data_IF_407912093023
#
_entry.id   IF_407912093023
#
_cell.length_a   1.000
_cell.length_b   1.000
_cell.length_c   1.000
_cell.angle_alpha   90.00
_cell.angle_beta   90.00
_cell.angle_gamma   90.00
#
_symmetry.space_group_name_H-M   'P 1'
#
loop_
_entity.id
_entity.type
_entity.pdbx_description
1 polymer ?
#
# COMPACT_ATOMS: atom_id res chain seq x y z
N UNK A 1 -1.23 18.66 -46.06
CA UNK A 1 -0.52 17.48 -44.80
C UNK A 1 -1.13 18.49 -43.34
N UNK A 2 -2.03 17.99 -42.70
CA UNK A 2 -2.18 18.50 -41.75
C UNK A 2 -1.99 17.24 -40.47
N UNK A 3 -1.09 18.50 -39.61
CA UNK A 3 -0.63 17.70 -38.33
C UNK A 3 -1.55 17.14 -37.14
N UNK A 4 -2.11 15.85 -36.81
CA UNK A 4 -2.94 15.52 -36.14
C UNK A 4 -2.34 14.73 -34.77
N UNK A 5 -1.74 15.75 -34.07
CA UNK A 5 -1.30 15.54 -32.70
C UNK A 5 -2.99 15.09 -31.16
N UNK A 6 -2.66 13.50 -31.71
CA UNK A 6 -3.70 13.73 -30.71
C UNK A 6 -3.01 13.64 -29.38
N UNK A 7 -4.13 15.06 -28.86
CA UNK A 7 -3.62 15.14 -26.98
C UNK A 7 -3.65 13.84 -26.01
N UNK A 8 -3.19 13.27 -25.62
CA UNK A 8 -2.94 11.80 -24.92
C UNK A 8 -3.79 12.52 -23.67
N UNK A 9 -5.11 12.07 -23.27
CA UNK A 9 -5.88 12.56 -22.11
C UNK A 9 -5.72 11.76 -21.12
N UNK A 10 -4.65 11.91 -20.35
CA UNK A 10 -4.15 11.89 -18.75
C UNK A 10 -5.42 10.87 -18.34
N UNK A 11 -5.37 9.28 -18.10
CA UNK A 11 -6.23 8.69 -18.21
C UNK A 11 -6.20 8.89 -16.58
N UNK A 12 -7.54 10.01 -15.45
CA UNK A 12 -7.27 9.96 -14.21
C UNK A 12 -8.05 8.77 -13.66
N UNK A 13 -7.10 8.14 -12.50
CA UNK A 13 -7.94 6.92 -12.18
C UNK A 13 -8.31 7.36 -10.79
N UNK A 14 -9.53 7.29 -10.06
CA UNK A 14 -9.70 7.25 -8.80
C UNK A 14 -9.32 6.49 -7.73
N UNK A 15 -8.35 6.33 -7.04
CA UNK A 15 -7.52 5.70 -5.94
C UNK A 15 -7.92 5.92 -4.72
N UNK A 16 -8.59 5.48 -3.73
CA UNK A 16 -8.84 5.22 -2.43
C UNK A 16 -7.24 5.52 -1.85
N UNK A 17 -6.82 6.33 -1.15
CA UNK A 17 -5.39 6.99 -0.66
C UNK A 17 -5.88 6.80 1.01
N UNK A 18 -5.30 5.62 1.25
CA UNK A 18 -6.03 5.04 3.34
C UNK A 18 -5.19 6.28 4.02
N UNK A 19 -4.05 7.08 3.73
CA UNK A 19 -3.65 7.92 4.25
C UNK A 19 -4.42 9.11 4.64
N UNK A 20 -4.98 9.29 4.14
CA UNK A 20 -6.17 10.48 4.18
C UNK A 20 -8.14 10.25 4.47
N UNK A 21 -8.08 9.32 4.01
CA UNK A 21 -9.03 8.60 4.18
C UNK A 21 -10.46 9.21 3.42
N UNK A 22 -9.84 9.58 2.26
CA UNK A 22 -10.74 9.96 1.02
C UNK A 22 -10.21 9.43 -0.11
N UNK A 23 -11.17 9.73 -1.05
CA UNK A 23 -10.95 9.27 -2.57
C UNK A 23 -10.31 10.59 -3.35
N UNK A 24 -9.29 10.60 -3.69
CA UNK A 24 -8.27 11.23 -4.05
C UNK A 24 -8.07 10.77 -6.10
N UNK A 25 -8.26 11.53 -6.90
CA UNK A 25 -7.74 11.50 -8.29
C UNK A 25 -6.27 10.65 -7.90
N UNK A 26 -5.95 10.12 -8.81
CA UNK A 26 -3.99 9.82 -9.33
C UNK A 26 -4.14 9.08 -10.82
N UNK A 27 -2.96 9.51 -11.32
CA UNK A 27 -3.00 8.86 -12.82
C UNK A 27 -2.76 7.24 -12.67
N UNK A 28 -3.23 6.95 -13.70
CA UNK A 28 -3.64 5.33 -14.23
C UNK A 28 -2.02 4.93 -14.13
N UNK A 29 -1.20 4.18 -13.93
CA UNK A 29 -0.11 3.28 -13.86
C UNK A 29 -0.97 2.12 -14.97
N UNK A 30 -0.75 2.36 -16.40
CA UNK A 30 -0.40 1.50 -17.22
C UNK A 30 0.58 0.50 -16.72
N UNK A 31 0.23 -1.14 -16.75
CA UNK A 31 0.68 -1.81 -16.27
C UNK A 31 1.53 -2.34 -17.89
N UNK A 32 3.27 -3.03 -17.66
CA UNK A 32 4.06 -3.45 -18.55
C UNK A 32 5.46 -3.38 -17.80
N UNK A 33 5.51 -4.53 -17.56
CA UNK A 33 6.91 -6.02 -17.69
C UNK A 33 7.98 -5.63 -16.95
N UNK A 34 8.89 -6.67 -16.73
CA UNK A 34 10.16 -6.44 -15.84
C UNK A 34 11.48 -6.55 -16.83
N UNK A 35 12.40 -5.60 -16.95
CA UNK A 35 13.97 -5.96 -16.84
C UNK A 35 14.53 -5.77 -15.99
N UNK A 36 15.21 -7.10 -15.70
CA UNK A 36 15.93 -7.61 -14.99
C UNK A 36 17.95 -6.89 -15.00
N UNK A 37 17.94 -6.60 -14.38
CA UNK A 37 19.17 -5.83 -14.09
C UNK A 37 19.69 -5.64 -12.23
N UNK A 38 19.83 -6.63 -11.54
CA UNK A 38 21.02 -7.22 -11.51
C UNK A 38 22.03 -5.50 -11.14
N UNK A 39 21.88 -5.00 -9.86
CA UNK A 39 22.68 -4.89 -8.96
C UNK A 39 22.64 -4.98 -8.12
N UNK A 40 23.60 -6.60 -7.38
CA UNK A 40 24.41 -6.14 -5.73
C UNK A 40 24.66 -4.90 -5.69
N UNK A 41 24.60 -3.85 -4.84
CA UNK A 41 25.08 -2.42 -4.25
C UNK A 41 26.06 -3.21 -3.12
N UNK A 42 26.69 -3.08 -2.81
CA UNK A 42 27.70 -3.01 -2.04
C UNK A 42 27.37 -2.23 -0.50
N UNK A 43 28.47 -2.70 0.81
CA UNK A 43 27.16 -1.65 1.90
C UNK A 43 27.32 -0.41 1.77
N UNK A 44 26.06 0.51 1.53
CA UNK A 44 26.42 1.97 1.21
C UNK A 44 26.68 2.60 2.43
N UNK A 45 27.55 4.03 2.17
CA UNK A 45 28.16 4.45 3.27
C UNK A 45 27.41 4.80 4.45
N UNK A 46 27.74 4.84 5.62
CA UNK A 46 27.59 4.76 6.67
C UNK A 46 26.96 5.97 7.36
N UNK A 47 25.94 6.96 6.62
CA UNK A 47 25.91 8.46 7.02
C UNK A 47 26.21 8.84 8.09
N UNK A 48 27.17 9.60 8.43
CA UNK A 48 27.07 10.49 9.73
C UNK A 48 26.56 12.13 9.78
N UNK A 49 24.99 11.88 10.87
CA UNK A 49 24.29 12.76 10.49
C UNK A 49 24.63 13.35 11.64
N UNK A 50 24.48 14.54 11.49
CA UNK A 50 24.65 15.49 12.93
C UNK A 50 23.37 15.45 14.18
N UNK A 51 23.28 15.36 15.24
CA UNK A 51 22.08 14.94 16.09
C UNK A 51 20.91 16.62 15.90
N UNK A 52 21.26 17.26 15.61
CA UNK A 52 20.94 18.65 14.92
C UNK A 52 19.24 18.19 13.92
N UNK A 53 20.80 17.69 13.02
CA UNK A 53 19.50 17.38 11.59
C UNK A 53 18.66 15.98 11.77
N UNK A 54 18.92 15.31 12.78
CA UNK A 54 18.35 14.00 13.36
C UNK A 54 17.13 14.04 14.00
N UNK A 55 17.13 15.51 14.68
CA UNK A 55 16.07 16.18 16.09
C UNK A 55 14.75 16.84 14.58
N UNK A 56 15.23 17.43 13.48
CA UNK A 56 14.40 18.04 12.79
C UNK A 56 13.86 17.32 11.68
N UNK A 57 14.07 15.46 11.58
CA UNK A 57 13.75 14.71 11.05
C UNK A 57 12.96 13.97 12.01
N UNK A 58 13.11 14.13 13.49
CA UNK A 58 12.63 13.39 14.49
C UNK A 58 10.81 12.44 13.72
N UNK A 59 10.17 14.05 13.10
CA UNK A 59 8.80 13.27 13.28
C UNK A 59 8.22 12.04 11.71
N UNK A 60 9.38 12.28 10.62
CA UNK A 60 9.19 11.73 9.52
C UNK A 60 9.70 10.35 9.91
N UNK A 61 10.91 10.48 10.73
CA UNK A 61 11.70 9.01 11.10
C UNK A 61 10.50 8.22 12.19
N UNK A 62 10.01 8.74 12.86
CA UNK A 62 8.79 8.25 13.76
C UNK A 62 7.61 7.80 13.11
N UNK A 63 7.46 8.12 12.12
CA UNK A 63 6.65 7.74 11.27
C UNK A 63 7.09 6.89 10.17
N UNK A 64 8.41 6.68 10.10
CA UNK A 64 8.22 4.95 9.38
C UNK A 64 8.47 4.38 10.10
N UNK A 65 8.89 4.40 11.46
CA UNK A 65 8.66 3.33 12.61
C UNK A 65 7.04 2.86 12.70
N UNK A 66 6.27 3.67 12.92
CA UNK A 66 5.27 3.34 12.87
C UNK A 66 4.63 2.62 11.78
N UNK A 67 5.19 3.08 10.34
CA UNK A 67 4.66 2.10 9.20
C UNK A 67 5.33 0.74 9.22
N UNK A 68 6.87 0.68 9.68
CA UNK A 68 7.27 -0.51 10.13
C UNK A 68 6.51 -1.50 10.78
N UNK A 69 5.95 -0.82 12.39
CA UNK A 69 5.34 -1.41 13.08
C UNK A 69 4.55 -2.29 12.75
N UNK A 70 3.64 -1.68 12.02
CA UNK A 70 2.57 -1.81 11.40
C UNK A 70 2.54 -3.16 10.69
N UNK A 71 3.78 -3.00 9.77
CA UNK A 71 3.61 -3.95 8.80
C UNK A 71 4.38 -5.25 9.80
N UNK A 72 5.00 -5.05 10.52
CA UNK A 72 5.76 -6.42 11.06
C UNK A 72 4.43 -6.83 12.14
N UNK A 73 3.79 -6.08 13.05
CA UNK A 73 2.11 -6.49 13.42
C UNK A 73 1.58 -7.42 12.97
N UNK A 74 1.29 -6.65 11.46
CA UNK A 74 0.77 -7.75 10.66
C UNK A 74 1.25 -8.79 10.27
N UNK A 75 2.15 -8.97 9.80
CA UNK A 75 2.51 -10.04 9.79
C UNK A 75 2.85 -11.50 10.19
N UNK A 76 2.78 -11.16 11.72
CA UNK A 76 2.30 -12.71 12.41
C UNK A 76 1.03 -12.52 12.76
N UNK A 77 0.06 -11.82 12.28
CA UNK A 77 -1.37 -12.16 12.45
C UNK A 77 -2.05 -12.54 11.11
N UNK A 78 -2.31 -13.97 10.94
CA UNK A 78 -3.23 -14.17 10.05
C UNK A 78 -4.71 -14.24 9.83
N UNK A 79 -5.49 -13.44 11.06
CA UNK A 79 -6.27 -13.03 10.85
C UNK A 79 -6.83 -11.96 10.57
N UNK A 80 -5.68 -11.18 10.65
CA UNK A 80 -5.24 -9.78 10.19
C UNK A 80 -5.17 -9.68 8.82
N UNK A 81 -4.11 -10.28 8.45
CA UNK A 81 -4.20 -10.92 6.83
C UNK A 81 -5.17 -11.03 6.03
N UNK A 82 -5.86 -12.14 6.77
CA UNK A 82 -7.30 -12.81 6.23
C UNK A 82 -7.89 -11.04 6.15
N UNK A 83 -8.53 -10.59 6.71
CA UNK A 83 -9.42 -9.70 6.75
C UNK A 83 -9.11 -8.46 5.73
N UNK A 84 -7.56 -8.15 5.82
CA UNK A 84 -7.27 -7.19 5.22
C UNK A 84 -6.95 -7.85 3.44
N UNK A 85 -6.73 -8.73 3.43
CA UNK A 85 -7.02 -9.40 2.22
C UNK A 85 -8.53 -8.91 1.51
N UNK A 86 -9.20 -9.45 2.72
CA UNK A 86 -10.72 -9.42 2.27
C UNK A 86 -11.32 -7.77 1.90
N UNK A 87 -10.81 -7.02 2.55
CA UNK A 87 -10.92 -5.29 2.77
C UNK A 87 -10.43 -4.69 0.95
N UNK A 88 -9.30 -5.18 0.66
CA UNK A 88 -8.72 -4.80 -0.51
C UNK A 88 -9.34 -5.73 -1.74
N UNK A 89 -10.35 -6.87 -1.51
CA UNK A 89 -10.33 -6.77 -2.40
C UNK A 89 -12.21 -6.42 -3.18
N UNK A 90 -12.55 -6.70 -1.63
CA UNK A 90 -13.79 -5.30 -1.19
C UNK A 90 -13.68 -4.42 -2.29
N UNK A 91 -12.80 -3.48 -1.78
CA UNK A 91 -12.60 -2.27 -2.35
C UNK A 91 -12.15 -2.24 -3.80
N UNK A 92 -11.45 -3.15 -4.60
CA UNK A 92 -11.70 -3.73 -5.72
C UNK A 92 -13.04 -3.76 -6.64
N UNK A 93 -13.80 -4.59 -5.63
CA UNK A 93 -15.31 -4.75 -6.39
C UNK A 93 -15.85 -3.14 -6.76
N UNK A 94 -15.75 -2.58 -5.33
CA UNK A 94 -16.49 -1.45 -5.37
C UNK A 94 -15.71 -0.80 -6.69
N UNK A 95 -14.84 -1.07 -7.75
CA UNK A 95 -14.48 0.34 -8.42
C UNK A 95 -15.04 -0.36 -9.71
N UNK A 96 -15.11 -2.09 -9.78
CA UNK A 96 -15.67 -2.58 -10.90
C UNK A 96 -17.45 -2.75 -10.96
N UNK A 97 -17.77 -2.69 -9.71
CA UNK A 97 -19.25 -2.69 -9.88
C UNK A 97 -20.07 -1.94 -10.64
N UNK A 98 -20.79 -2.02 -11.66
CA UNK A 98 -21.73 -1.32 -12.64
C UNK A 98 -22.86 -0.38 -12.11
N UNK A 99 -23.79 -1.13 -11.61
CA UNK A 99 -24.77 -1.21 -11.08
C UNK A 99 -24.86 -0.16 -9.36
N UNK A 100 -25.03 1.16 -9.47
CA UNK A 100 -24.86 1.91 -8.31
C UNK A 100 -25.45 1.38 -6.90
N UNK A 101 -26.63 0.66 -6.87
CA UNK A 101 -27.04 -0.34 -5.77
C UNK A 101 -26.04 -0.90 -5.02
N UNK A 102 -25.74 -1.75 -5.74
CA UNK A 102 -24.67 -2.72 -5.41
C UNK A 102 -23.41 -2.05 -5.31
N UNK A 103 -22.60 -1.25 -5.66
CA UNK A 103 -21.98 -0.03 -5.27
C UNK A 103 -21.45 0.57 -4.02
N UNK A 104 -23.15 1.01 -3.60
CA UNK A 104 -23.11 1.54 -2.67
C UNK A 104 -22.94 0.53 -1.30
N UNK A 105 -23.89 -0.57 -1.48
CA UNK A 105 -23.64 -1.64 -0.38
C UNK A 105 -22.14 -2.12 -0.50
N UNK A 106 -21.24 -2.25 -1.44
CA UNK A 106 -20.33 -2.91 -1.74
C UNK A 106 -19.41 -1.86 -0.90
N UNK A 107 -19.42 -0.91 -1.08
CA UNK A 107 -18.47 0.65 -0.35
C UNK A 107 -19.13 0.40 1.39
N UNK A 108 -20.55 0.84 1.54
CA UNK A 108 -20.77 0.72 2.62
C UNK A 108 -20.23 -0.80 3.82
N UNK A 109 -19.90 -1.82 2.99
CA UNK A 109 -19.22 -2.70 3.89
C UNK A 109 -17.91 -2.61 3.58
N UNK A 110 -17.41 -2.45 2.73
CA UNK A 110 -15.96 -2.01 2.27
C UNK A 110 -15.60 -1.29 3.59
N UNK A 111 -16.02 0.10 4.13
CA UNK A 111 -16.05 0.94 4.77
C UNK A 111 -15.68 0.59 6.31
N UNK A 112 -16.87 -0.27 6.91
CA UNK A 112 -17.12 -1.28 7.74
C UNK A 112 -16.01 -2.15 7.93
N UNK A 113 -15.67 -2.99 6.95
CA UNK A 113 -14.39 -3.61 6.94
C UNK A 113 -13.25 -2.82 7.41
N UNK A 114 -12.73 -1.97 6.78
CA UNK A 114 -11.65 -0.96 7.47
C UNK A 114 -11.77 -0.07 8.58
N UNK A 115 -12.77 0.31 8.64
CA UNK A 115 -12.55 0.36 10.34
C UNK A 115 -12.88 -0.63 11.30
N UNK A 116 -13.03 -1.91 11.02
CA UNK A 116 -12.72 -3.21 11.93
C UNK A 116 -11.11 -3.91 12.08
N UNK A 117 -10.54 -3.00 10.72
CA UNK A 117 -8.57 -3.00 10.61
C UNK A 117 -8.05 -1.90 11.47
N UNK A 118 -8.91 -0.95 11.79
CA UNK A 118 -8.78 0.26 12.43
C UNK A 118 -7.59 1.13 11.62
N UNK A 119 -6.69 1.51 12.81
CA UNK A 119 -5.43 2.11 12.91
C UNK A 119 -4.09 1.43 12.03
N UNK A 120 -4.06 0.19 12.42
CA UNK A 120 -3.31 -1.05 11.52
C UNK A 120 -3.23 -0.77 10.75
N UNK A 121 -4.56 -1.08 9.99
CA UNK A 121 -5.43 -1.32 8.89
C UNK A 121 -5.05 -0.18 7.82
N UNK A 122 -4.94 1.21 8.49
CA UNK A 122 -4.70 2.32 7.62
C UNK A 122 -3.24 2.29 7.38
N UNK A 123 -2.21 1.85 8.44
CA UNK A 123 -0.75 1.95 8.33
C UNK A 123 -0.37 0.92 7.17
N UNK A 124 -0.78 -0.03 7.34
CA UNK A 124 -0.53 -1.44 6.46
C UNK A 124 -0.58 -0.76 5.01
N UNK A 125 -1.92 -0.37 5.39
CA UNK A 125 -2.42 0.10 3.65
C UNK A 125 -1.51 1.10 2.54
N UNK A 126 -1.15 2.39 4.20
CA UNK A 126 -0.16 3.64 3.26
C UNK A 126 1.29 3.14 3.30
N UNK A 127 1.16 2.33 4.09
CA UNK A 127 3.33 1.48 4.21
C UNK A 127 3.21 0.66 2.59
N UNK A 128 2.31 -0.07 1.87
CA UNK A 128 2.41 -0.74 0.95
C UNK A 128 2.10 0.25 -0.53
N UNK A 129 1.72 1.31 0.01
CA UNK A 129 1.20 2.52 -1.02
C UNK A 129 2.35 3.08 -1.64
N UNK A 130 3.24 2.32 -2.72
CA UNK A 130 4.42 2.78 -3.27
C UNK A 130 4.49 4.30 -3.51
N UNK A 131 3.55 5.07 -3.92
CA UNK A 131 3.62 6.60 -4.54
C UNK A 131 3.72 7.21 -2.98
N UNK A 132 2.64 6.88 -2.02
CA UNK A 132 2.71 7.78 -0.62
C UNK A 132 4.14 7.19 0.37
N UNK A 133 4.57 5.95 0.45
CA UNK A 133 5.50 6.20 0.50
C UNK A 133 7.73 6.43 0.08
N UNK A 134 6.97 6.39 -0.80
CA UNK A 134 8.50 6.45 -1.93
C UNK A 134 8.89 8.07 -1.79
N UNK A 135 7.78 9.01 -1.81
CA UNK A 135 7.80 10.56 -1.36
C UNK A 135 8.36 10.73 -0.37
N UNK A 136 7.76 10.31 0.96
CA UNK A 136 8.10 10.36 2.28
C UNK A 136 9.99 9.67 2.50
N UNK A 137 9.86 8.58 1.77
CA UNK A 137 11.60 7.85 1.57
C UNK A 137 12.35 8.74 0.77
N UNK A 138 12.38 9.99 0.03
CA UNK A 138 12.70 10.73 -0.52
C UNK A 138 12.60 12.30 -0.06
N UNK A 139 12.70 12.34 0.93
CA UNK A 139 12.70 13.26 1.70
C UNK A 139 13.99 13.86 1.88
N UNK A 140 14.54 14.68 1.81
CA UNK A 140 15.96 15.07 2.06
C UNK A 140 15.87 15.60 3.94
N UNK A 141 16.85 15.17 4.18
CA UNK A 141 16.77 15.37 6.07
C UNK A 141 17.45 17.00 6.14
N UNK A 142 18.27 17.46 4.91
CA UNK A 142 18.42 18.50 4.89
C UNK A 142 18.86 18.90 3.93
N UNK A 143 18.62 20.93 3.67
CA UNK A 143 18.41 21.01 2.62
C UNK A 143 19.46 21.76 1.84
N UNK A 144 20.87 21.15 2.27
CA UNK A 144 22.42 21.99 1.79
C UNK A 144 22.85 20.56 0.37
N UNK A 145 22.67 20.68 -0.53
CA UNK A 145 22.32 19.97 -1.53
C UNK A 145 23.31 18.61 -1.39
N UNK A 146 22.80 17.33 -2.25
CA UNK A 146 23.34 16.18 -1.77
C UNK A 146 23.53 15.53 -0.77
N UNK A 147 22.53 15.37 0.38
CA UNK A 147 22.15 15.33 1.61
C UNK A 147 21.41 13.75 1.58
N UNK A 148 21.91 13.11 2.92
CA UNK A 148 21.21 12.07 3.31
C UNK A 148 19.46 12.51 3.32
N UNK A 149 18.96 11.11 2.44
CA UNK A 149 17.51 10.83 2.56
C UNK A 149 17.12 9.94 3.53
N UNK A 150 15.82 10.30 4.03
CA UNK A 150 15.09 9.28 4.97
C UNK A 150 15.40 7.79 4.76
N UNK A 151 15.35 7.76 3.19
CA UNK A 151 15.73 6.08 2.96
C UNK A 151 17.20 5.58 3.54
N UNK A 152 17.97 6.42 3.96
CA UNK A 152 19.48 6.11 3.66
C UNK A 152 19.60 5.67 5.67
N UNK A 153 18.45 6.71 6.47
CA UNK A 153 18.84 6.35 8.11
C UNK A 153 18.36 4.98 8.46
N UNK A 154 18.33 4.60 9.39
CA UNK A 154 18.21 3.33 10.41
C UNK A 154 16.73 3.08 10.36
N UNK A 155 16.19 3.67 10.50
CA UNK A 155 14.77 3.77 10.08
C UNK A 155 13.73 3.79 8.75
N UNK A 156 14.32 4.50 7.63
CA UNK A 156 14.48 4.33 6.43
C UNK A 156 14.68 2.64 5.67
N UNK A 157 15.91 2.49 6.17
CA UNK A 157 16.16 0.56 5.88
C UNK A 157 15.49 -0.09 6.19
N UNK A 158 14.92 0.20 8.26
CA UNK A 158 14.37 -1.23 8.61
C UNK A 158 12.87 -1.10 7.83
N UNK A 159 12.22 0.38 8.00
CA UNK A 159 10.75 0.13 6.94
C UNK A 159 10.91 -0.63 5.82
N UNK A 160 11.65 0.08 4.48
CA UNK A 160 12.37 -0.96 3.48
C UNK A 160 11.94 -2.49 4.03
N UNK A 161 13.21 -2.88 4.33
CA UNK A 161 13.16 -4.17 4.91
C UNK A 161 11.93 -4.95 5.37
N UNK A 162 11.18 -4.13 6.45
CA UNK A 162 9.60 -4.88 6.64
C UNK A 162 8.43 -4.67 5.21
N UNK A 163 8.47 -3.37 4.27
CA UNK A 163 7.67 -3.31 3.05
C UNK A 163 8.54 -4.56 2.50
N UNK A 164 9.65 -5.17 2.32
CA UNK A 164 9.93 -6.12 0.80
C UNK A 164 10.05 -7.33 1.75
N UNK A 165 9.79 -7.60 3.16
CA UNK A 165 9.29 -9.07 3.67
C UNK A 165 8.00 -9.15 3.48
N UNK A 166 7.55 -8.46 3.68
CA UNK A 166 5.59 -8.59 3.68
C UNK A 166 5.44 -8.71 2.18
N UNK A 167 4.80 -9.73 2.10
CA UNK A 167 4.10 -10.14 1.15
C UNK A 167 3.02 -11.03 1.14
N UNK A 168 1.84 -10.30 0.90
CA UNK A 168 0.63 -10.85 0.69
C UNK A 168 0.28 -11.54 -0.62
N UNK A 169 -0.22 -13.10 -0.56
CA UNK A 169 -1.02 -13.63 -1.38
C UNK A 169 -2.39 -14.11 -1.42
N UNK A 170 -2.83 -12.93 -1.24
CA UNK A 170 -4.67 -13.34 -1.48
C UNK A 170 -5.24 -13.86 -2.38
N UNK A 171 -5.97 -15.14 -1.76
CA UNK A 171 -6.80 -15.89 -2.39
C UNK A 171 -8.33 -15.58 -1.71
N UNK A 172 -9.05 -15.56 -2.85
CA UNK A 172 -10.53 -14.97 -2.52
C UNK A 172 -11.68 -15.70 -3.57
N UNK A 173 -12.79 -15.61 -2.34
CA UNK A 173 -13.69 -16.27 -3.20
C UNK A 173 -15.02 -15.89 -2.50
N UNK A 174 -16.11 -16.01 -3.63
CA UNK A 174 -17.55 -15.22 -3.71
C UNK A 174 -18.34 -16.18 -3.28
N UNK A 175 -19.34 -15.93 -2.10
CA UNK A 175 -20.70 -17.26 -2.29
C UNK A 175 -21.67 -16.46 -3.54
N UNK A 176 -21.82 -18.27 -3.98
CA UNK A 176 -22.89 -17.46 -5.29
C UNK A 176 -24.45 -17.18 -4.56
N UNK A 177 -24.29 -17.52 -3.73
CA UNK A 177 -26.02 -17.44 -3.16
C UNK A 177 -26.48 -16.35 -2.75
N UNK A 178 -27.22 -15.03 -2.57
CA UNK A 178 -27.25 -13.82 -1.55
C UNK A 178 -27.49 -13.59 -0.64
N UNK A 179 -27.00 -13.16 0.32
CA UNK A 179 -25.66 -11.99 -0.31
C UNK A 179 -24.43 -12.38 -0.30
N UNK A 180 -24.28 -12.69 -1.72
CA UNK A 180 -22.85 -13.24 -1.33
C UNK A 180 -22.15 -12.63 -0.79
N UNK A 181 -21.64 -12.94 0.18
CA UNK A 181 -20.32 -12.81 0.98
C UNK A 181 -19.03 -13.10 0.45
N UNK A 182 -17.85 -12.06 0.12
CA UNK A 182 -16.60 -12.27 -0.21
C UNK A 182 -15.34 -12.78 1.14
N UNK A 183 -15.05 -13.49 1.46
CA UNK A 183 -14.14 -13.87 2.24
C UNK A 183 -12.30 -14.35 1.50
N UNK A 184 -11.62 -13.78 1.88
CA UNK A 184 -10.27 -14.17 1.11
C UNK A 184 -9.38 -14.74 2.37
N UNK A 185 -8.23 -15.53 2.06
CA UNK A 185 -7.12 -15.56 3.58
C UNK A 185 -6.07 -15.27 2.48
N UNK A 186 -4.96 -14.88 3.28
CA UNK A 186 -3.84 -14.65 2.63
C UNK A 186 -2.66 -16.36 2.69
N UNK A 187 -2.31 -16.57 1.21
CA UNK A 187 -1.24 -17.99 1.00
C UNK A 187 -2.20 -19.09 1.45
N UNK A 188 -3.27 -19.10 1.63
CA UNK A 188 -4.48 -19.96 1.96
C UNK A 188 -4.85 -20.71 -0.19
N UNK A 189 -4.68 -22.46 0.06
CA UNK A 189 -5.34 -22.79 -0.92
C UNK A 189 -6.79 -22.57 -1.24
N UNK A 190 -7.52 -22.13 -2.51
CA UNK A 190 -8.81 -22.75 -3.02
C UNK A 190 -9.15 -23.67 -2.01
N UNK A 191 -9.06 -24.34 -1.67
CA UNK A 191 -9.61 -25.28 -1.09
C UNK A 191 -9.62 -25.68 0.67
N UNK A 192 -8.31 -25.02 1.14
CA UNK A 192 -8.91 -24.23 2.44
C UNK A 192 -10.36 -23.14 2.29
N UNK A 193 -9.98 -22.18 1.05
CA UNK A 193 -11.57 -21.04 1.12
C UNK A 193 -12.76 -22.19 1.45
N UNK A 194 -12.51 -22.82 0.79
CA UNK A 194 -13.65 -23.64 0.30
C UNK A 194 -14.38 -24.59 1.94
N UNK A 195 -13.18 -25.27 3.02
CA UNK A 195 -13.91 -25.23 4.31
C UNK A 195 -14.02 -24.25 5.30
N UNK A 196 -13.94 -22.90 5.21
CA UNK A 196 -14.12 -21.74 5.62
C UNK A 196 -15.62 -21.29 5.05
N UNK A 197 -16.36 -21.88 3.95
CA UNK A 197 -17.80 -21.52 3.61
C UNK A 197 -18.74 -22.61 4.00
#
# INVERSE_FOLDING_TARGET
MADLTVAAEDVECTRYVAAVGKIIRVPCDDSGSPDRKGSESEPGPTVHLTPAELEKAAPLRNQLVQLSDAIKSAEGDAAFRDSYCTAVEMASLVRSAKNRRERKKLFDETIAMQARLGERGRLVSAALTKPVTDALLDTPINEAGGDPRLRDTPEGRAFLQARGRFRLSCACMREMRAPGRIRCCDSCSLDVLKTRF
#
